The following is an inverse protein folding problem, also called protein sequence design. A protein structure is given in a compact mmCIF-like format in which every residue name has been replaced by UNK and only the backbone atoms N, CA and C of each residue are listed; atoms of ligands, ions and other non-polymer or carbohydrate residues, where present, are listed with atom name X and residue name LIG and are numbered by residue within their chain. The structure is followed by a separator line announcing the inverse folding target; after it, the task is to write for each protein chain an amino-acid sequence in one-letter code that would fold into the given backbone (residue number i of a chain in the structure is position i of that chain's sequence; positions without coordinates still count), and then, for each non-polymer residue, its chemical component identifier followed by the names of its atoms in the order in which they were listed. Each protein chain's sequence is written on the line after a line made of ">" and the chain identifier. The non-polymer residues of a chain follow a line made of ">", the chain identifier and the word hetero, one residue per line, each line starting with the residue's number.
data_IF_476127987442
#
_entry.id   IF_476127987442
#
_cell.length_a   1.000
_cell.length_b   1.000
_cell.length_c   1.000
_cell.angle_alpha   90.00
_cell.angle_beta   90.00
_cell.angle_gamma   90.00
#
_symmetry.space_group_name_H-M   'P 1'
#
loop_
_entity.id
_entity.type
_entity.pdbx_description
1 polymer ?
#
# COMPACT_ATOMS: atom_id res chain seq x y z
N UNK A 1 2.99 4.03 -14.05
CA UNK A 1 3.86 3.37 -13.43
C UNK A 1 5.00 4.26 -12.97
N UNK A 2 5.21 4.07 -12.02
CA UNK A 2 6.14 4.70 -10.90
C UNK A 2 7.68 4.29 -11.41
N UNK A 3 8.55 4.76 -10.91
CA UNK A 3 10.47 4.44 -11.43
C UNK A 3 11.44 5.01 -10.31
N UNK A 4 12.36 4.48 -9.85
CA UNK A 4 13.10 5.07 -9.34
C UNK A 4 14.44 5.59 -10.04
N UNK A 5 14.99 6.52 -9.80
CA UNK A 5 16.14 7.22 -10.74
C UNK A 5 17.56 5.84 -11.20
N UNK A 6 17.71 6.20 -11.78
CA UNK A 6 18.71 5.22 -13.27
C UNK A 6 19.73 5.04 -12.36
N UNK A 7 19.74 3.34 -11.82
CA UNK A 7 21.19 2.74 -11.26
C UNK A 7 20.08 2.11 -10.00
N UNK A 8 19.62 3.09 -9.61
CA UNK A 8 18.85 2.71 -8.40
C UNK A 8 17.81 1.72 -8.26
N UNK A 9 18.11 0.37 -7.57
CA UNK A 9 17.12 -0.80 -7.80
C UNK A 9 16.37 -0.76 -6.33
N UNK A 10 16.99 -0.16 -5.41
CA UNK A 10 16.14 -0.16 -3.89
C UNK A 10 15.46 1.03 -3.69
N UNK A 11 14.19 0.73 -2.86
CA UNK A 11 13.70 2.57 -2.45
C UNK A 11 12.25 2.06 -1.37
N UNK A 12 12.44 3.02 -0.73
CA UNK A 12 10.65 2.55 0.17
C UNK A 12 9.44 4.23 0.15
N UNK A 13 8.48 3.46 -0.21
CA UNK A 13 7.41 4.04 -0.72
C UNK A 13 6.44 4.44 0.77
N UNK A 14 6.36 4.95 0.64
CA UNK A 14 5.34 5.33 1.72
C UNK A 14 4.01 5.71 1.17
N UNK A 15 2.59 5.21 1.70
CA UNK A 15 1.46 5.67 1.70
C UNK A 15 0.60 6.18 2.76
N UNK A 16 0.32 7.37 2.65
CA UNK A 16 -0.53 7.72 4.06
C UNK A 16 -2.16 7.39 3.39
N UNK A 17 -2.53 6.88 4.00
CA UNK A 17 -4.32 6.31 3.77
C UNK A 17 -5.24 7.38 4.09
N UNK A 18 -4.59 8.98 5.41
CA UNK A 18 -5.19 9.47 5.50
C UNK A 18 -6.18 9.15 6.99
N UNK A 19 -6.04 8.01 7.13
CA UNK A 19 -6.97 7.65 8.52
C UNK A 19 -6.79 5.93 8.90
N UNK A 20 -6.87 5.93 9.95
CA UNK A 20 -6.35 4.30 10.26
C UNK A 20 -7.30 2.77 9.87
N UNK A 21 -7.01 2.14 8.60
CA UNK A 21 -7.76 1.37 8.14
C UNK A 21 -7.60 -0.55 8.91
N UNK A 22 -8.11 -0.98 8.79
CA UNK A 22 -8.37 -2.64 8.84
C UNK A 22 -7.87 -2.96 7.67
N UNK A 23 -6.73 -3.48 7.23
CA UNK A 23 -6.18 -4.13 6.38
C UNK A 23 -5.96 -5.51 5.99
N UNK A 24 -6.58 -6.14 4.94
CA UNK A 24 -6.60 -7.49 4.58
C UNK A 24 -5.34 -7.91 3.75
N UNK A 25 -4.76 -7.21 2.79
CA UNK A 25 -4.05 -7.27 1.85
C UNK A 25 -3.44 -6.13 0.94
N UNK A 26 -2.81 -6.27 -0.05
CA UNK A 26 -2.91 -5.10 -1.02
C UNK A 26 -2.53 -6.20 -2.47
N UNK A 27 -3.06 -5.61 -3.59
CA UNK A 27 -2.83 -5.86 -5.15
C UNK A 27 -1.72 -4.88 -5.60
N UNK A 28 -0.55 -5.82 -6.07
CA UNK A 28 0.49 -4.86 -6.73
C UNK A 28 0.42 -5.36 -8.20
N UNK A 29 0.45 -4.45 -8.88
CA UNK A 29 0.77 -4.87 -10.80
C UNK A 29 2.09 -4.05 -10.65
N UNK A 30 3.61 -5.37 -11.11
CA UNK A 30 4.42 -4.72 -11.34
C UNK A 30 4.92 -4.02 -12.78
N UNK A 31 5.96 -4.12 -12.43
CA UNK A 31 6.78 -2.66 -14.08
C UNK A 31 6.57 -4.07 -14.92
N UNK A 32 5.52 -3.58 -16.18
CA UNK A 32 5.25 -4.08 -17.67
C UNK A 32 5.64 -3.73 -18.39
N UNK A 33 7.03 -3.11 -18.66
CA UNK A 33 6.77 -2.46 -20.14
C UNK A 33 8.54 -3.04 -20.64
N UNK A 34 8.33 -3.47 -22.16
CA UNK A 34 9.41 -4.04 -22.60
C UNK A 34 9.42 -5.89 -23.50
N UNK A 35 10.05 -6.42 -23.38
CA UNK A 35 9.90 -7.39 -23.90
C UNK A 35 10.71 -8.64 -23.63
N UNK A 36 10.34 -9.66 -22.84
CA UNK A 36 11.40 -10.40 -21.89
C UNK A 36 12.05 -11.46 -23.43
N UNK A 37 12.17 -11.75 -24.10
CA UNK A 37 12.58 -12.23 -25.49
C UNK A 37 13.79 -11.44 -25.45
N UNK A 38 13.90 -10.05 -25.42
CA UNK A 38 15.14 -9.28 -25.62
C UNK A 38 16.24 -9.13 -24.62
N UNK A 39 17.52 -9.20 -25.09
CA UNK A 39 18.84 -9.50 -24.71
C UNK A 39 19.00 -7.77 -23.45
N UNK A 40 18.36 -7.00 -23.67
CA UNK A 40 18.41 -5.80 -22.88
C UNK A 40 17.12 -5.17 -22.57
N UNK A 41 15.81 -6.09 -22.22
CA UNK A 41 14.40 -5.73 -22.10
C UNK A 41 14.73 -5.02 -20.85
N UNK A 42 13.79 -3.88 -20.93
CA UNK A 42 13.36 -2.89 -19.61
C UNK A 42 12.52 -3.60 -18.43
N UNK A 43 12.42 -4.84 -19.43
CA UNK A 43 11.21 -5.88 -18.11
C UNK A 43 11.68 -6.25 -16.70
N UNK A 44 13.41 -6.44 -16.86
CA UNK A 44 14.11 -6.51 -15.91
C UNK A 44 14.10 -5.44 -14.82
N UNK A 45 13.58 -4.56 -15.03
CA UNK A 45 13.41 -3.20 -13.82
C UNK A 45 12.34 -3.16 -12.93
N UNK A 46 10.90 -4.17 -13.48
CA UNK A 46 10.37 -4.78 -12.42
C UNK A 46 10.87 -5.58 -11.21
N UNK A 47 10.43 -4.42 -9.46
CA UNK A 47 10.32 -4.95 -8.64
C UNK A 47 10.54 -6.53 -8.75
N UNK A 48 11.44 -7.05 -8.00
CA UNK A 48 11.15 -8.62 -7.56
C UNK A 48 10.80 -8.76 -6.28
N UNK A 49 12.48 -8.77 -4.97
CA UNK A 49 11.58 -9.18 -3.61
C UNK A 49 11.44 -7.68 -3.13
N UNK A 50 10.58 -7.64 -2.08
CA UNK A 50 9.42 -6.42 -1.83
C UNK A 50 9.45 -6.92 -0.05
N UNK A 51 9.12 -5.55 0.77
CA UNK A 51 8.46 -5.84 2.11
C UNK A 51 7.42 -4.74 1.80
N UNK A 52 5.88 -5.48 3.13
CA UNK A 52 4.91 -4.13 3.44
C UNK A 52 5.25 -3.86 5.09
N UNK A 53 5.06 -3.03 5.71
CA UNK A 53 5.25 -2.62 6.71
C UNK A 53 3.59 -1.72 7.39
N UNK A 54 3.22 -1.99 8.33
CA UNK A 54 2.44 -0.43 8.75
C UNK A 54 2.45 -0.18 10.08
N UNK A 55 1.53 0.87 9.70
CA UNK A 55 2.14 1.91 11.05
C UNK A 55 0.56 2.36 11.12
N UNK A 56 0.32 2.83 12.47
CA UNK A 56 -0.72 3.58 12.84
C UNK A 56 -0.27 5.26 13.57
N UNK A 57 0.67 5.46 13.79
CA UNK A 57 1.76 7.03 14.42
C UNK A 57 2.39 7.53 12.96
N UNK A 58 2.95 6.63 12.05
CA UNK A 58 3.71 7.12 10.88
C UNK A 58 5.63 7.02 11.62
N UNK A 59 5.97 6.51 12.73
CA UNK A 59 6.51 6.55 13.16
C UNK A 59 7.29 4.66 13.63
N UNK A 60 6.24 4.59 13.89
CA UNK A 60 6.90 3.36 14.30
C UNK A 60 6.14 2.02 13.46
N UNK A 61 7.10 0.59 12.82
CA UNK A 61 6.44 0.44 11.26
C UNK A 61 6.88 -1.04 11.74
N UNK A 62 5.99 -1.96 11.17
CA UNK A 62 5.63 -3.23 12.10
C UNK A 62 5.63 -4.45 10.44
N UNK A 63 6.36 -4.87 10.24
CA UNK A 63 6.22 -5.70 9.02
C UNK A 63 5.32 -6.70 8.87
N UNK A 64 4.54 -6.58 7.67
CA UNK A 64 3.30 -7.12 7.34
C UNK A 64 3.47 -8.54 6.69
N UNK A 65 3.93 -8.51 6.05
CA UNK A 65 4.32 -9.07 4.20
C UNK A 65 5.74 -8.99 4.29
N UNK A 66 6.31 -10.10 3.34
CA UNK A 66 7.56 -10.06 2.73
C UNK A 66 6.82 -11.33 1.40
N UNK A 67 7.81 -10.96 0.42
CA UNK A 67 7.15 -11.63 -0.94
C UNK A 67 8.05 -11.16 -2.25
N UNK A 68 8.30 -12.15 -3.00
CA UNK A 68 8.67 -11.58 -4.38
C UNK A 68 7.52 -11.89 -5.59
N UNK A 69 7.40 -10.19 -6.43
CA UNK A 69 6.81 -10.45 -7.37
C UNK A 69 7.14 -10.70 -8.52
N UNK A 70 6.06 -11.73 -9.23
CA UNK A 70 6.49 -11.95 -10.65
C UNK A 70 7.36 -11.04 -11.34
N UNK A 71 7.96 -11.57 -12.64
CA UNK A 71 8.61 -10.86 -13.67
C UNK A 71 7.39 -10.12 -14.58
N UNK A 72 7.43 -8.97 -15.06
CA UNK A 72 6.64 -8.83 -15.81
C UNK A 72 6.54 -9.72 -17.26
N UNK A 73 5.74 -9.82 -18.25
CA UNK A 73 5.15 -10.17 -19.67
C UNK A 73 5.70 -9.24 -20.73
N UNK A 74 5.72 -8.14 -20.39
CA UNK A 74 5.00 -6.85 -21.44
C UNK A 74 3.52 -6.75 -22.14
N UNK A 75 2.76 -7.86 -21.54
CA UNK A 75 1.57 -8.09 -21.75
C UNK A 75 0.44 -7.95 -20.63
N UNK A 76 -0.97 -7.69 -21.18
CA UNK A 76 -1.59 -7.24 -19.73
C UNK A 76 -1.30 -8.37 -19.04
N UNK A 77 -1.36 -8.02 -17.80
CA UNK A 77 -1.51 -8.93 -16.27
C UNK A 77 -2.30 -8.72 -15.40
N UNK A 78 -2.99 -9.55 -14.63
CA UNK A 78 -3.47 -9.32 -13.13
C UNK A 78 -2.42 -8.99 -11.71
N UNK A 79 -2.87 -7.65 -11.39
CA UNK A 79 -2.02 -7.85 -10.12
C UNK A 79 -1.52 -9.49 -9.54
N UNK A 80 -0.25 -9.12 -8.56
CA UNK A 80 -0.43 -10.16 -7.23
C UNK A 80 -0.92 -9.56 -6.05
N UNK A 81 -1.17 -10.48 -5.18
CA UNK A 81 -2.09 -10.48 -3.97
C UNK A 81 -1.56 -10.76 -3.26
N UNK A 82 -0.62 -9.79 -2.20
CA UNK A 82 0.36 -9.80 -0.80
C UNK A 82 -1.21 -10.07 0.25
N UNK A 83 -1.33 -11.00 0.78
CA UNK A 83 -2.42 -11.32 2.15
C UNK A 83 -1.45 -10.96 3.50
N UNK A 84 -2.18 -10.16 4.08
CA UNK A 84 -2.04 -9.72 5.29
C UNK A 84 -3.26 -9.38 6.33
N UNK A 85 -2.72 -9.39 7.45
CA UNK A 85 -3.72 -8.30 8.20
C UNK A 85 -3.33 -7.13 9.31
N UNK A 86 -3.86 -6.19 9.13
CA UNK A 86 -3.82 -5.55 10.53
C UNK A 86 -3.88 -3.95 10.45
N UNK A 87 -4.19 -3.29 11.28
CA UNK A 87 -4.47 -1.72 11.30
C UNK A 87 -3.00 -1.35 10.78
N UNK A 88 -3.63 -0.28 9.74
CA UNK A 88 -2.58 0.79 9.60
C UNK A 88 -3.21 2.08 8.69
N UNK A 89 -2.36 3.45 9.51
CA UNK A 89 -2.75 4.27 8.70
C UNK A 89 -1.68 4.53 7.19
N UNK A 90 -0.47 4.03 7.66
CA UNK A 90 0.63 4.46 7.04
C UNK A 90 1.03 2.96 6.51
N UNK A 91 1.31 2.99 5.11
CA UNK A 91 1.76 1.52 4.16
C UNK A 91 2.91 1.89 4.02
N UNK A 92 4.58 1.19 4.61
CA UNK A 92 5.41 1.27 3.27
C UNK A 92 5.68 0.37 3.30
N UNK A 93 6.13 0.32 1.66
CA UNK A 93 6.85 -0.63 0.64
C UNK A 93 7.93 -0.60 0.56
N UNK A 94 8.70 -1.28 1.00
CA UNK A 94 10.35 -1.54 1.15
C UNK A 94 10.99 -2.03 -0.63
N UNK A 95 11.38 -1.92 -1.34
CA UNK A 95 11.94 -2.87 -2.71
C UNK A 95 13.01 -2.89 -2.18
N UNK A 96 13.86 -4.70 -2.44
CA UNK A 96 15.04 -4.91 -1.69
C UNK A 96 16.17 -5.13 -3.13
N UNK A 97 15.06 -5.36 -4.47
CA UNK A 97 16.03 -5.14 -5.55
C UNK A 97 14.77 -5.39 -6.56
N UNK A 98 15.25 -5.53 -8.10
CA UNK A 98 14.64 -6.05 -8.89
C UNK A 98 15.45 -7.15 -9.90
N UNK A 99 14.45 -7.29 -11.08
CA UNK A 99 14.92 -8.58 -11.62
C UNK A 99 16.60 -8.35 -12.64
N UNK A 100 16.69 -7.04 -12.38
CA UNK A 100 18.03 -6.73 -13.28
C UNK A 100 19.10 -7.24 -12.40
N UNK A 101 19.17 -7.53 -10.71
CA UNK A 101 20.55 -7.43 -10.34
C UNK A 101 20.65 -8.94 -10.54
N UNK A 102 22.03 -8.99 -10.65
CA UNK A 102 23.01 -10.03 -10.59
C UNK A 102 22.80 -10.60 -12.21
N UNK A 103 22.83 -9.92 -13.20
CA UNK A 103 22.40 -9.85 -14.53
C UNK A 103 23.49 -8.98 -15.67
N UNK A 104 23.32 -8.87 -16.50
CA UNK A 104 23.94 -7.93 -17.34
C UNK A 104 23.92 -5.63 -17.11
N UNK A 105 22.56 -6.43 -16.50
CA UNK A 105 22.01 -5.11 -16.32
C UNK A 105 21.86 -4.66 -15.07
N UNK A 106 22.86 -5.00 -14.11
CA UNK A 106 22.71 -5.20 -12.33
C UNK A 106 23.19 -3.26 -12.27
N UNK A 107 24.14 -2.65 -12.68
CA UNK A 107 24.65 -1.44 -12.61
C UNK A 107 24.42 -0.31 -13.59
N UNK A 108 23.08 -0.65 -13.85
CA UNK A 108 22.58 0.82 -14.36
C UNK A 108 20.43 0.59 -14.54
N UNK A 109 20.37 -0.41 -14.15
CA UNK A 109 18.79 -0.66 -13.96
C UNK A 109 18.52 -0.10 -12.76
N UNK A 110 16.89 0.99 -12.76
CA UNK A 110 16.02 1.12 -12.31
C UNK A 110 15.31 0.38 -11.21
N UNK A 111 14.52 -0.17 -9.96
CA UNK A 111 13.18 -0.26 -10.23
C UNK A 111 12.36 0.22 -10.26
N UNK A 112 10.94 -0.13 -10.78
CA UNK A 112 9.73 -0.12 -11.43
C UNK A 112 8.49 -0.68 -10.78
N UNK A 113 7.35 0.05 -10.33
CA UNK A 113 6.20 -0.78 -10.39
C UNK A 113 5.36 -0.14 -11.50
N UNK A 114 3.96 -0.63 -11.31
CA UNK A 114 2.63 0.07 -12.31
C UNK A 114 1.90 0.89 -11.03
N UNK A 115 1.35 0.11 -10.17
CA UNK A 115 0.56 0.30 -9.22
C UNK A 115 0.46 -0.67 -7.87
N UNK A 116 -0.05 -0.34 -7.13
CA UNK A 116 -0.32 -0.73 -5.38
C UNK A 116 -1.71 -0.34 -5.46
N UNK A 117 -2.17 -0.88 -5.28
CA UNK A 117 -3.50 -1.31 -4.58
C UNK A 117 -4.36 -1.58 -2.83
N UNK A 118 -3.99 -1.04 -1.60
CA UNK A 118 -4.60 -1.68 -0.36
C UNK A 118 -5.93 -1.89 -0.18
N UNK A 119 -6.32 -3.51 -0.58
CA UNK A 119 -7.69 -3.81 0.32
C UNK A 119 -7.51 -3.74 2.02
N UNK A 120 -8.98 -3.05 2.26
CA UNK A 120 -9.29 -2.25 3.61
C UNK A 120 -10.58 -2.10 3.86
N UNK A 121 -11.50 -2.85 5.00
CA UNK A 121 -12.93 -2.28 5.10
C UNK A 121 -12.90 -0.71 5.52
N UNK A 122 -13.60 0.39 5.15
CA UNK A 122 -14.04 1.44 5.76
C UNK A 122 -12.80 1.71 7.24
N UNK A 123 -12.28 2.93 6.84
CA UNK A 123 -12.03 3.14 8.25
C UNK A 123 -12.37 3.47 9.55
N UNK A 124 -11.55 3.11 11.12
CA UNK A 124 -12.96 2.72 11.74
C UNK A 124 -13.92 3.97 11.92
N UNK A 125 -14.46 2.81 12.77
CA UNK A 125 -16.17 4.19 12.53
C UNK A 125 -15.77 5.27 13.46
N UNK A 126 -15.41 5.98 13.13
CA UNK A 126 -15.52 7.39 13.96
C UNK A 126 -16.59 8.57 13.49
N UNK A 127 -17.46 7.84 12.42
CA UNK A 127 -18.95 8.52 11.90
C UNK A 127 -19.77 8.20 13.13
N UNK A 128 -19.54 6.32 13.29
CA UNK A 128 -20.37 6.04 14.40
C UNK A 128 -20.53 6.70 15.77
N UNK A 129 -19.21 6.79 16.19
CA UNK A 129 -19.18 7.36 17.89
C UNK A 129 -20.00 8.90 17.47
N UNK A 130 -19.29 9.75 16.46
CA UNK A 130 -19.73 11.07 16.46
C UNK A 130 -21.42 11.34 16.07
N UNK A 131 -22.13 10.35 15.27
CA UNK A 131 -23.40 9.80 15.29
C UNK A 131 -23.92 9.60 17.06
N UNK A 132 -23.96 8.93 17.67
CA UNK A 132 -24.15 8.20 18.53
C UNK A 132 -23.87 9.89 19.65
N UNK A 133 -22.69 10.12 19.63
CA UNK A 133 -22.53 11.58 20.61
C UNK A 133 -23.29 12.73 19.88
N UNK A 134 -23.71 12.74 18.78
CA UNK A 134 -24.54 13.59 18.42
C UNK A 134 -26.15 13.62 18.10
N UNK A 135 -27.02 12.37 18.23
CA UNK A 135 -27.57 12.32 19.18
C UNK A 135 -27.75 11.83 20.48
N UNK A 136 -27.31 11.50 21.35
CA UNK A 136 -27.32 11.24 22.83
C UNK A 136 -27.27 13.31 23.44
N UNK A 137 -26.48 13.96 22.60
CA UNK A 137 -26.43 15.19 22.71
C UNK A 137 -27.66 15.79 22.91
N UNK A 138 -28.56 15.57 21.09
CA UNK A 138 -30.11 16.21 20.83
C UNK A 138 -30.89 16.31 21.99
N UNK A 139 -30.82 14.32 21.94
CA UNK A 139 -31.55 13.72 23.15
C UNK A 139 -31.69 13.98 24.62
N UNK A 140 -30.60 14.81 25.01
CA UNK A 140 -30.30 15.39 26.11
C UNK A 140 -30.63 16.86 26.73
N UNK A 141 -30.97 17.50 25.33
CA UNK A 141 -31.07 18.98 25.36
C UNK A 141 -32.57 18.97 25.40
N UNK A 142 -33.02 17.52 24.58
CA UNK A 142 -34.25 17.58 24.44
C UNK A 142 -35.02 17.38 25.85
N UNK A 143 -34.54 16.15 27.05
CA UNK A 143 -34.80 16.27 27.75
C UNK A 143 -34.53 17.34 29.00
N UNK A 144 -33.88 18.24 29.10
CA UNK A 144 -33.61 19.10 29.89
C UNK A 144 -34.83 20.43 29.46
N UNK A 145 -35.33 20.35 28.57
CA UNK A 145 -36.36 21.37 27.90
C UNK A 145 -37.45 21.19 28.42
N UNK A 146 -37.83 19.72 28.58
CA UNK A 146 -38.70 18.35 29.54
C UNK A 146 -39.24 19.12 30.86
N UNK A 147 -38.00 18.73 31.76
CA UNK A 147 -38.06 19.12 33.19
C UNK A 147 -37.96 20.66 33.24
N UNK A 148 -37.68 21.49 32.81
CA UNK A 148 -37.96 22.99 33.29
C UNK A 148 -39.42 23.45 32.56
N UNK A 149 -40.11 22.66 32.09
CA UNK A 149 -41.51 23.17 31.56
C UNK A 149 -42.11 22.52 32.40
N UNK A 150 -42.01 22.13 33.66
CA UNK A 150 -43.19 20.70 34.48
C UNK A 150 -42.57 21.75 36.27
#
# INVERSE_FOLDING_TARGET
>A
MWMTDLGVNQATLLFDLGATYALKGATIWNYNFGNPAEFQSTILRGVKDYQLFGSTDGVNFSEMFSGTLALGTGQPLAGQVASFTGDARFVRLDILNNYGQGTYAEASWNAGLSEVRFAGAVPEPMTWAMMVAGFGLTGAAMRRRAAVAA
#
